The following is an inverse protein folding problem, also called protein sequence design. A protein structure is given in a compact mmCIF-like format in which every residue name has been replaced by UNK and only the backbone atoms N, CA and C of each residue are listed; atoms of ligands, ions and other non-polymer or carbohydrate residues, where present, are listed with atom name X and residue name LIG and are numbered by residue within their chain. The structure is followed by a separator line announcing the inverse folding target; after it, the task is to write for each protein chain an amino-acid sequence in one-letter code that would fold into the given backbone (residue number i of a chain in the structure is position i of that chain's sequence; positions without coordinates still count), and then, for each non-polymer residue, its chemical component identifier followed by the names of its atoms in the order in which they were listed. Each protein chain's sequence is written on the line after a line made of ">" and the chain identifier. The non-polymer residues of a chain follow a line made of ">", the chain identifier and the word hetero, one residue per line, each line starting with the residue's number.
data_IF_953398677433
#
_entry.id   IF_953398677433
#
_cell.length_a   1.000
_cell.length_b   1.000
_cell.length_c   1.000
_cell.angle_alpha   90.00
_cell.angle_beta   90.00
_cell.angle_gamma   90.00
#
_symmetry.space_group_name_H-M   'P 1'
#
loop_
_entity.id
_entity.type
_entity.pdbx_description
1 polymer ?
#
# COMPACT_ATOMS: atom_id res chain seq x y z
N UNK A 1 -0.61 4.69 24.74
CA UNK A 1 0.39 4.11 23.58
C UNK A 1 1.42 4.83 23.42
N UNK A 2 2.66 3.98 23.39
CA UNK A 2 4.20 4.92 23.58
C UNK A 2 4.35 5.00 21.90
N UNK A 3 4.40 6.52 21.67
CA UNK A 3 5.04 6.92 20.12
C UNK A 3 6.47 6.14 19.93
N UNK A 4 6.80 5.95 20.63
CA UNK A 4 8.64 5.31 20.74
C UNK A 4 8.59 3.71 20.09
N UNK A 5 7.45 3.06 20.13
CA UNK A 5 7.15 1.70 19.35
C UNK A 5 7.23 1.72 18.07
N UNK A 6 6.38 2.73 17.53
CA UNK A 6 5.97 3.11 16.02
C UNK A 6 7.04 3.29 15.18
N UNK A 7 8.21 4.19 15.46
CA UNK A 7 9.37 4.87 14.52
C UNK A 7 10.12 3.38 14.25
N UNK A 8 10.45 2.82 15.25
CA UNK A 8 11.55 1.85 15.26
C UNK A 8 10.99 0.83 14.37
N UNK A 9 9.79 0.35 14.32
CA UNK A 9 9.12 -0.57 13.67
C UNK A 9 9.12 0.02 11.96
N UNK A 10 8.98 0.95 12.11
CA UNK A 10 8.69 1.93 10.58
C UNK A 10 10.39 1.59 10.12
N UNK A 11 11.09 1.90 10.83
CA UNK A 11 13.12 1.80 10.64
C UNK A 11 12.80 0.38 10.12
N UNK A 12 12.60 -0.52 10.88
CA UNK A 12 13.20 -1.59 10.59
C UNK A 12 12.35 -2.07 9.46
N UNK A 13 10.91 -1.88 8.97
CA UNK A 13 10.34 -2.70 7.47
C UNK A 13 10.84 -2.08 6.45
N UNK A 14 11.27 -0.67 7.10
CA UNK A 14 12.15 -0.24 5.67
C UNK A 14 13.77 -0.80 5.28
N UNK A 15 14.01 -0.90 6.46
CA UNK A 15 15.73 -1.77 6.38
C UNK A 15 15.47 -2.82 5.63
N UNK A 16 14.49 -3.56 5.97
CA UNK A 16 14.13 -5.04 5.40
C UNK A 16 13.66 -4.59 3.83
N UNK A 17 12.77 -3.97 3.55
CA UNK A 17 12.56 -3.41 2.04
C UNK A 17 13.43 -3.44 1.11
N UNK A 18 14.72 -2.23 1.98
CA UNK A 18 15.83 -1.58 0.95
C UNK A 18 17.09 -3.22 1.08
N UNK A 19 16.83 -4.03 2.01
CA UNK A 19 18.28 -5.37 2.14
C UNK A 19 16.96 -6.26 0.85
N UNK A 20 15.90 -6.44 0.35
CA UNK A 20 15.71 -7.16 -0.42
C UNK A 20 15.60 -6.69 -1.95
N UNK A 21 15.86 -5.77 -1.80
CA UNK A 21 16.68 -5.23 -3.43
C UNK A 21 18.10 -4.20 -3.20
N UNK A 22 18.53 -5.00 -2.49
CA UNK A 22 20.52 -5.28 -2.00
C UNK A 22 20.54 -3.49 -2.37
N UNK A 23 20.09 -2.87 -1.84
CA UNK A 23 20.03 -1.01 -1.36
C UNK A 23 19.88 -0.45 -2.91
N UNK A 24 19.20 -1.16 -3.23
CA UNK A 24 18.42 -0.72 -5.34
C UNK A 24 17.09 0.07 -4.22
N UNK A 25 17.41 1.70 -3.87
CA UNK A 25 16.06 2.16 -3.57
C UNK A 25 15.17 2.67 -4.79
N UNK A 26 15.41 2.96 -5.68
CA UNK A 26 15.16 2.87 -7.06
C UNK A 26 13.67 1.81 -7.32
N UNK A 27 14.92 0.22 -7.61
CA UNK A 27 14.09 -0.73 -7.32
C UNK A 27 12.49 -1.16 -6.37
N UNK A 28 13.17 -1.07 -5.00
CA UNK A 28 12.39 -0.30 -4.19
C UNK A 28 10.83 0.33 -3.95
N UNK A 29 11.29 1.46 -4.46
CA UNK A 29 10.05 2.10 -4.65
C UNK A 29 9.25 2.06 -5.89
N UNK A 30 10.05 1.56 -6.88
CA UNK A 30 9.31 1.09 -7.87
C UNK A 30 8.37 -0.30 -7.63
N UNK A 31 9.03 -1.02 -7.09
CA UNK A 31 7.81 -2.08 -6.39
C UNK A 31 6.83 -1.81 -5.94
N UNK A 32 6.94 -0.96 -4.76
CA UNK A 32 5.49 -0.21 -3.83
C UNK A 32 4.70 0.12 -4.81
N UNK A 33 5.54 1.04 -5.87
CA UNK A 33 4.05 2.21 -7.22
C UNK A 33 3.85 1.10 -7.66
N UNK A 34 3.99 -0.21 -8.31
CA UNK A 34 3.82 -1.42 -9.32
C UNK A 34 2.52 -2.27 -8.20
N UNK A 35 2.98 -2.30 -6.90
CA UNK A 35 1.94 -2.76 -5.95
C UNK A 35 0.95 -1.75 -5.87
N UNK A 36 0.93 -0.98 -5.35
CA UNK A 36 -0.24 0.28 -5.31
C UNK A 36 -1.10 0.06 -6.40
N UNK A 37 -0.21 0.34 -7.44
CA UNK A 37 -1.01 0.08 -8.63
C UNK A 37 -1.95 -0.87 -9.22
N UNK A 38 -1.28 -2.10 -8.71
CA UNK A 38 -1.69 -3.67 -8.39
C UNK A 38 -2.98 -3.40 -8.12
N UNK A 39 -3.04 -3.17 -6.70
CA UNK A 39 -4.11 -3.05 -5.40
C UNK A 39 -5.19 -1.76 -6.00
N UNK A 40 -5.00 -1.15 -6.53
CA UNK A 40 -6.11 0.15 -7.11
C UNK A 40 -6.60 -0.63 -8.16
N UNK A 41 -6.27 -1.30 -9.11
CA UNK A 41 -6.75 -2.34 -10.26
C UNK A 41 -7.68 -3.01 -9.28
N UNK A 42 -7.12 -4.35 -8.83
CA UNK A 42 -8.19 -5.16 -8.07
C UNK A 42 -9.27 -4.23 -7.20
N UNK A 43 -8.91 -3.67 -6.72
CA UNK A 43 -9.94 -2.43 -6.00
C UNK A 43 -11.20 -1.72 -7.13
N UNK A 44 -10.75 -1.68 -8.23
CA UNK A 44 -11.67 -0.99 -9.37
C UNK A 44 -12.44 -1.95 -9.93
N UNK A 45 -11.62 -3.21 -9.95
CA UNK A 45 -12.95 -4.52 -10.78
C UNK A 45 -13.77 -4.96 -10.04
N UNK A 46 -12.92 -4.91 -8.40
CA UNK A 46 -13.69 -5.23 -7.60
C UNK A 46 -15.00 -4.53 -7.27
N UNK A 47 -15.18 -3.18 -7.06
CA UNK A 47 -15.91 -2.33 -7.08
C UNK A 47 -17.12 -2.13 -8.62
N UNK A 48 -16.52 -2.76 -9.47
CA UNK A 48 -17.47 -2.63 -10.63
C UNK A 48 -18.04 -3.89 -10.86
N UNK A 49 -17.35 -4.82 -10.35
CA UNK A 49 -18.01 -6.40 -10.19
C UNK A 49 -18.89 -6.50 -9.05
N UNK A 50 -18.95 -5.71 -8.27
CA UNK A 50 -19.94 -5.83 -6.86
C UNK A 50 -21.17 -4.37 -7.18
N UNK A 51 -20.75 -3.46 -8.32
CA UNK A 51 -22.26 -2.80 -8.64
C UNK A 51 -22.34 -2.11 -7.68
N UNK A 52 -22.97 -1.21 -7.73
CA UNK A 52 -23.62 0.06 -7.12
C UNK A 52 -24.14 0.18 -5.57
N UNK A 53 -25.07 -1.38 -5.88
CA UNK A 53 -25.80 -1.69 -4.49
C UNK A 53 -24.95 -2.64 -3.66
N UNK A 54 -24.02 -3.27 -4.01
CA UNK A 54 -23.85 -4.34 -2.80
C UNK A 54 -22.69 -3.85 -2.00
N UNK A 55 -21.76 -2.40 -2.33
CA UNK A 55 -20.81 -1.59 -1.44
C UNK A 55 -21.38 -0.57 -0.41
N UNK A 56 -22.55 -0.40 -0.89
CA UNK A 56 -23.51 0.47 -0.05
C UNK A 56 -22.86 1.91 0.31
N UNK A 57 -22.79 2.24 -1.41
CA UNK A 57 -21.63 3.69 -1.92
C UNK A 57 -20.21 3.82 -1.22
N UNK A 58 -19.78 2.92 -1.05
CA UNK A 58 -18.49 2.86 -0.24
C UNK A 58 -17.52 3.22 -1.92
N UNK A 59 -16.77 4.19 -1.69
CA UNK A 59 -15.87 4.34 -2.65
C UNK A 59 -14.23 4.52 -1.93
N UNK A 60 -13.32 3.37 -2.75
CA UNK A 60 -12.41 3.41 -2.48
C UNK A 60 -11.69 5.18 -2.18
N UNK A 61 -10.91 5.46 -0.69
CA UNK A 61 -10.55 7.02 -0.65
C UNK A 61 -8.68 6.22 -0.63
N UNK A 62 -8.14 7.33 -1.85
CA UNK A 62 -7.25 6.86 -2.58
C UNK A 62 -6.15 7.66 -1.85
N UNK A 63 -6.67 8.41 -1.02
CA UNK A 63 -6.16 9.63 -0.31
C UNK A 63 -5.86 9.38 0.94
N UNK A 64 -4.98 9.31 1.63
CA UNK A 64 -3.94 8.98 3.21
C UNK A 64 -3.75 10.57 3.96
N UNK A 65 -4.80 11.18 4.41
CA UNK A 65 -4.52 11.89 5.36
C UNK A 65 -4.00 11.40 7.25
#
# INVERSE_FOLDING_TARGET
>A
MNPRGSSRQVDDELAEVVAYHKGDMQAAIGTLLQDIRHLRRQLALTEGAMGRGMARGWRPSYDRD
#
